data_IF_847541422957
#
_entry.id   IF_847541422957
#
_cell.length_a   1.000
_cell.length_b   1.000
_cell.length_c   1.000
_cell.angle_alpha   90.00
_cell.angle_beta   90.00
_cell.angle_gamma   90.00
#
_symmetry.space_group_name_H-M   'P 1'
#
loop_
_entity.id
_entity.type
_entity.pdbx_description
1 polymer ?
#
# COMPACT_ATOMS: atom_id res chain seq x y z
N UNK A 1 17.55 -20.12 -25.35
CA UNK A 1 17.78 -18.44 -26.25
C UNK A 1 18.50 -18.75 -27.80
N UNK A 2 17.69 -17.98 -28.23
CA UNK A 2 18.32 -17.75 -29.38
C UNK A 2 19.83 -17.79 -29.71
N UNK A 3 21.17 -17.83 -30.56
CA UNK A 3 22.21 -18.04 -30.27
C UNK A 3 22.60 -16.52 -31.20
N UNK A 4 21.90 -15.63 -31.82
CA UNK A 4 21.68 -14.66 -31.91
C UNK A 4 21.46 -13.71 -31.06
N UNK A 5 20.95 -13.72 -30.26
CA UNK A 5 20.55 -13.23 -28.73
C UNK A 5 21.68 -13.38 -27.49
N UNK A 6 22.56 -14.28 -27.45
CA UNK A 6 23.67 -14.19 -26.96
C UNK A 6 24.99 -13.39 -27.74
N UNK A 7 25.12 -13.22 -28.85
CA UNK A 7 25.78 -12.09 -28.90
C UNK A 7 26.14 -10.82 -28.51
N UNK A 8 25.04 -10.34 -28.22
CA UNK A 8 24.71 -9.13 -27.77
C UNK A 8 25.55 -8.73 -25.80
N UNK A 9 26.52 -7.68 -25.61
CA UNK A 9 26.91 -7.46 -24.61
C UNK A 9 27.28 -6.81 -23.76
N UNK A 10 26.97 -6.74 -22.80
CA UNK A 10 26.41 -5.77 -21.65
C UNK A 10 28.05 -5.73 -20.63
N UNK A 11 28.45 -5.13 -19.81
CA UNK A 11 29.63 -5.33 -19.12
C UNK A 11 28.85 -5.09 -17.35
N UNK A 12 29.86 -5.80 -17.05
CA UNK A 12 30.08 -6.27 -15.24
C UNK A 12 31.58 -5.35 -14.90
N UNK A 13 31.52 -4.18 -14.28
CA UNK A 13 32.99 -3.51 -14.19
C UNK A 13 33.51 -3.29 -15.43
N UNK A 14 34.40 -3.80 -15.83
CA UNK A 14 35.43 -3.67 -17.37
C UNK A 14 35.17 -5.49 -18.35
N UNK A 15 34.02 -6.37 -17.35
CA UNK A 15 34.27 -7.56 -18.01
C UNK A 15 33.00 -7.88 -18.71
N UNK A 16 32.98 -7.83 -20.27
CA UNK A 16 31.48 -8.21 -21.14
C UNK A 16 31.29 -9.32 -20.43
N UNK A 17 29.80 -9.49 -20.57
CA UNK A 17 28.98 -10.28 -20.07
C UNK A 17 27.44 -10.47 -21.44
N UNK A 18 26.69 -11.47 -21.10
CA UNK A 18 25.54 -11.70 -22.25
C UNK A 18 24.64 -10.60 -21.81
N UNK A 19 24.16 -9.49 -22.96
CA UNK A 19 23.44 -8.67 -22.42
C UNK A 19 22.02 -8.59 -21.51
N UNK A 20 21.66 -7.55 -21.18
CA UNK A 20 20.81 -7.72 -19.94
C UNK A 20 19.64 -7.98 -20.79
N UNK A 21 19.61 -7.07 -22.24
CA UNK A 21 18.33 -7.30 -22.74
C UNK A 21 17.83 -8.77 -23.29
N UNK A 22 18.87 -9.36 -23.89
CA UNK A 22 18.52 -11.02 -24.34
C UNK A 22 18.48 -11.66 -23.45
N UNK A 23 18.79 -11.51 -22.01
CA UNK A 23 18.19 -12.80 -20.67
C UNK A 23 16.97 -12.01 -20.37
N UNK A 24 16.94 -11.22 -20.58
CA UNK A 24 15.80 -10.07 -20.25
C UNK A 24 14.37 -10.84 -20.59
N UNK A 25 14.94 -11.04 -21.85
CA UNK A 25 13.27 -11.41 -23.35
C UNK A 25 13.18 -12.66 -22.64
N UNK A 26 14.46 -13.64 -22.62
CA UNK A 26 14.25 -14.95 -22.40
C UNK A 26 13.72 -15.36 -21.41
N UNK A 27 14.20 -14.87 -20.14
CA UNK A 27 13.67 -14.83 -18.69
C UNK A 27 11.96 -14.49 -18.77
N UNK A 28 11.73 -13.51 -18.83
CA UNK A 28 10.21 -12.95 -19.10
C UNK A 28 9.22 -13.71 -19.84
N UNK A 29 9.98 -14.46 -21.35
CA UNK A 29 9.43 -15.84 -22.06
C UNK A 29 8.93 -16.76 -21.36
N UNK A 30 9.70 -17.04 -20.35
CA UNK A 30 10.14 -18.31 -19.24
C UNK A 30 9.17 -17.84 -18.22
N UNK A 31 9.09 -16.96 -17.62
CA UNK A 31 7.79 -16.41 -17.09
C UNK A 31 6.84 -16.59 -17.21
N UNK A 32 6.43 -15.62 -18.42
CA UNK A 32 4.96 -15.65 -18.95
C UNK A 32 4.40 -17.41 -19.13
N UNK A 33 5.10 -18.00 -19.70
CA UNK A 33 4.69 -19.57 -19.99
C UNK A 33 4.88 -20.36 -18.08
N UNK A 34 4.90 -19.48 -17.27
CA UNK A 34 4.99 -20.25 -15.79
C UNK A 34 3.92 -19.20 -15.15
N UNK A 35 3.26 -18.43 -16.10
CA UNK A 35 1.71 -17.57 -15.21
C UNK A 35 2.03 -16.35 -14.89
N UNK A 36 3.17 -15.76 -14.96
CA UNK A 36 3.98 -14.03 -14.25
C UNK A 36 3.25 -13.30 -14.97
N UNK A 37 2.86 -12.24 -14.83
CA UNK A 37 1.87 -10.99 -15.10
C UNK A 37 2.53 -9.77 -14.30
N UNK A 38 2.17 -8.66 -14.39
CA UNK A 38 2.73 -7.12 -14.25
C UNK A 38 0.86 -6.76 -14.02
N UNK A 39 0.92 -6.00 -13.16
CA UNK A 39 -0.09 -5.11 -12.58
C UNK A 39 0.26 -3.29 -12.70
N UNK A 40 -0.07 -2.04 -13.32
CA UNK A 40 0.70 -1.21 -13.47
C UNK A 40 -0.47 -0.23 -12.07
N UNK A 41 0.35 0.07 -10.81
CA UNK A 41 -0.50 0.59 -10.04
C UNK A 41 -0.38 2.02 -9.92
N UNK A 42 -1.02 2.98 -10.82
CA UNK A 42 -0.79 4.22 -11.14
C UNK A 42 -1.15 5.12 -9.98
N UNK A 43 -1.58 4.71 -9.04
CA UNK A 43 -2.21 5.63 -7.94
C UNK A 43 -0.91 5.62 -6.68
N UNK A 44 0.20 4.03 -6.67
CA UNK A 44 1.25 4.58 -6.16
C UNK A 44 2.68 4.31 -6.68
N UNK A 45 2.54 4.34 -8.28
CA UNK A 45 3.57 4.90 -9.17
C UNK A 45 4.67 3.96 -9.17
N UNK A 46 3.84 2.76 -9.18
CA UNK A 46 4.30 0.94 -8.84
C UNK A 46 4.55 -0.23 -10.09
N UNK A 47 4.98 -0.76 -10.20
CA UNK A 47 4.63 -2.17 -10.58
C UNK A 47 4.74 -3.26 -10.15
N UNK A 48 3.27 -4.39 -9.93
CA UNK A 48 3.08 -5.06 -9.11
C UNK A 48 3.84 -6.34 -9.92
N UNK A 49 4.07 -7.30 -9.47
CA UNK A 49 4.26 -8.94 -10.16
C UNK A 49 3.20 -9.95 -9.59
N UNK A 50 2.86 -10.63 -10.33
CA UNK A 50 1.85 -11.77 -9.95
C UNK A 50 2.26 -13.29 -10.66
N UNK A 51 2.11 -14.29 -10.21
CA UNK A 51 1.80 -15.57 -10.35
C UNK A 51 0.40 -15.56 -10.77
N UNK A 52 -0.20 -15.80 -11.87
CA UNK A 52 -1.30 -16.29 -12.09
C UNK A 52 -1.54 -17.27 -12.21
N UNK A 53 -2.98 -18.54 -12.11
CA UNK A 53 -3.26 -19.78 -12.24
C UNK A 53 -4.00 -20.27 -10.90
N UNK A 54 -4.03 -21.33 -10.75
CA UNK A 54 -4.63 -22.00 -9.67
C UNK A 54 -4.33 -21.66 -8.55
N UNK A 55 -3.08 -21.17 -8.01
CA UNK A 55 -2.61 -20.41 -6.60
C UNK A 55 -2.15 -19.24 -7.23
N UNK A 56 -2.79 -18.28 -7.03
CA UNK A 56 -2.38 -16.86 -7.24
C UNK A 56 -1.38 -16.26 -6.19
N UNK A 57 -0.45 -15.95 -6.70
CA UNK A 57 0.93 -15.23 -5.74
C UNK A 57 0.75 -13.99 -6.34
N UNK A 58 1.07 -12.96 -5.07
CA UNK A 58 2.03 -11.85 -5.36
C UNK A 58 3.34 -11.81 -5.05
N UNK A 59 3.79 -11.36 -6.06
CA UNK A 59 5.46 -11.69 -6.10
C UNK A 59 5.94 -10.57 -5.55
N UNK A 60 6.82 -10.08 -4.75
CA UNK A 60 8.15 -9.21 -4.23
C UNK A 60 9.11 -8.81 -5.15
N UNK A 61 9.62 -7.43 -4.94
CA UNK A 61 10.97 -7.52 -5.49
C UNK A 61 12.21 -8.22 -5.52
N UNK A 62 12.26 -8.39 -4.03
CA UNK A 62 13.05 -9.60 -3.56
C UNK A 62 13.19 -11.48 -4.10
N UNK A 63 12.00 -11.46 -4.61
CA UNK A 63 11.56 -12.84 -5.04
C UNK A 63 11.69 -12.74 -6.15
N UNK A 64 11.11 -11.66 -7.23
CA UNK A 64 11.63 -11.11 -8.28
C UNK A 64 13.19 -11.70 -8.48
N UNK A 65 14.07 -10.58 -8.19
CA UNK A 65 15.56 -10.65 -8.06
C UNK A 65 16.03 -12.20 -7.70
N UNK A 66 15.36 -13.22 -6.90
CA UNK A 66 15.79 -14.29 -6.80
C UNK A 66 15.49 -15.17 -7.67
N UNK A 67 14.43 -15.50 -8.08
CA UNK A 67 13.92 -15.96 -9.13
C UNK A 67 14.67 -15.78 -10.51
N UNK A 68 15.28 -14.67 -10.74
CA UNK A 68 15.19 -14.32 -11.88
C UNK A 68 16.78 -14.73 -11.87
N UNK A 69 17.80 -14.16 -10.99
CA UNK A 69 19.08 -14.88 -10.84
C UNK A 69 19.04 -16.47 -10.90
N UNK A 70 17.82 -17.37 -10.20
CA UNK A 70 18.06 -18.39 -10.83
C UNK A 70 18.10 -18.92 -12.36
N UNK A 71 16.97 -18.43 -12.75
CA UNK A 71 16.94 -18.43 -14.20
C UNK A 71 18.08 -17.95 -15.01
N UNK A 72 18.67 -16.85 -14.67
CA UNK A 72 19.99 -16.29 -15.31
C UNK A 72 20.90 -17.47 -15.07
N UNK A 73 20.87 -18.06 -14.20
CA UNK A 73 22.40 -19.12 -14.35
C UNK A 73 21.46 -20.75 -15.04
N UNK A 74 21.15 -20.94 -15.04
CA UNK A 74 20.28 -22.51 -15.59
C UNK A 74 20.24 -21.70 -17.07
N UNK A 75 19.80 -20.41 -17.66
CA UNK A 75 20.13 -20.21 -19.13
C UNK A 75 21.79 -20.52 -19.93
N UNK A 76 22.24 -19.68 -18.70
CA UNK A 76 23.98 -19.66 -18.83
C UNK A 76 24.64 -20.77 -18.87
N UNK A 77 24.23 -21.93 -18.10
CA UNK A 77 24.58 -23.37 -17.53
C UNK A 77 24.54 -23.95 -18.93
N UNK A 78 23.29 -23.42 -19.74
CA UNK A 78 22.94 -24.48 -21.08
C UNK A 78 23.11 -23.79 -22.42
N UNK A 79 23.46 -22.78 -21.82
CA UNK A 79 24.27 -21.74 -23.35
C UNK A 79 25.92 -21.80 -23.06
N UNK A 80 26.59 -22.39 -22.09
CA UNK A 80 27.62 -23.09 -22.23
C UNK A 80 28.16 -24.29 -22.80
N UNK A 81 26.93 -25.46 -23.26
CA UNK A 81 26.83 -26.55 -23.97
C UNK A 81 26.63 -26.19 -25.40
N UNK A 82 26.58 -24.95 -25.77
CA UNK A 82 26.27 -24.68 -27.19
C UNK A 82 27.54 -24.87 -28.01
N UNK A 83 27.86 -25.56 -29.15
CA UNK A 83 29.33 -25.29 -30.01
C UNK A 83 29.36 -24.05 -30.79
N UNK A 84 28.96 -22.64 -30.76
CA UNK A 84 29.69 -21.19 -30.71
C UNK A 84 30.28 -21.57 -29.63
N UNK A 85 31.76 -21.12 -29.70
CA UNK A 85 32.85 -21.20 -28.57
C UNK A 85 32.72 -19.34 -27.99
N UNK A 86 32.40 -18.45 -28.80
CA UNK A 86 32.22 -17.25 -28.36
C UNK A 86 30.90 -16.80 -27.79
N UNK A 87 29.81 -17.88 -27.99
CA UNK A 87 28.80 -17.56 -27.14
C UNK A 87 28.80 -18.36 -25.78
N UNK A 88 29.14 -19.61 -25.47
CA UNK A 88 29.83 -20.34 -24.63
C UNK A 88 30.81 -20.02 -23.87
N UNK A 89 31.54 -18.95 -23.93
CA UNK A 89 32.81 -18.00 -23.50
C UNK A 89 31.94 -17.21 -22.69
N UNK A 90 31.13 -16.17 -23.13
CA UNK A 90 30.27 -15.10 -23.03
C UNK A 90 29.38 -15.39 -21.89
N UNK A 91 29.13 -16.68 -21.62
CA UNK A 91 28.47 -16.95 -21.08
C UNK A 91 28.65 -17.85 -19.27
N UNK A 92 30.00 -18.64 -19.79
CA UNK A 92 31.00 -18.76 -18.64
C UNK A 92 31.69 -17.86 -17.79
N UNK A 93 32.10 -16.51 -18.24
CA UNK A 93 32.36 -15.39 -17.96
C UNK A 93 31.37 -14.82 -17.17
N UNK A 94 29.83 -14.61 -17.65
CA UNK A 94 29.00 -14.04 -16.65
C UNK A 94 28.05 -14.61 -15.52
N UNK A 95 28.07 -15.80 -15.83
CA UNK A 95 27.76 -17.08 -14.70
C UNK A 95 28.86 -16.62 -13.45
N UNK A 96 30.32 -17.06 -13.86
CA UNK A 96 31.55 -16.78 -12.80
C UNK A 96 31.21 -14.91 -12.14
N UNK A 97 31.03 -14.56 -12.51
CA UNK A 97 31.08 -13.58 -11.63
C UNK A 97 29.74 -13.17 -11.33
N UNK A 98 28.85 -13.71 -11.51
CA UNK A 98 27.16 -13.67 -10.72
C UNK A 98 28.13 -14.85 -9.13
N UNK A 99 28.40 -15.84 -9.71
CA UNK A 99 28.21 -16.78 -8.71
C UNK A 99 29.29 -16.12 -7.74
N UNK A 100 30.17 -15.63 -8.34
CA UNK A 100 31.69 -15.02 -7.11
C UNK A 100 31.21 -13.93 -6.19
N UNK A 101 30.19 -13.44 -7.02
CA UNK A 101 29.69 -11.78 -6.07
C UNK A 101 29.93 -10.52 -6.57
N UNK A 102 31.00 -11.02 -7.77
CA UNK A 102 31.66 -9.77 -8.60
C UNK A 102 31.04 -8.19 -8.18
N UNK A 103 31.43 -7.48 -7.74
CA UNK A 103 31.51 -5.90 -7.59
C UNK A 103 30.59 -5.51 -8.77
N UNK A 104 29.26 -5.27 -8.70
CA UNK A 104 28.62 -4.56 -9.80
C UNK A 104 27.23 -5.66 -10.39
N UNK A 105 27.65 -6.79 -9.81
CA UNK A 105 26.73 -8.47 -10.69
C UNK A 105 25.54 -8.17 -9.85
N UNK A 106 25.56 -7.92 -8.50
CA UNK A 106 23.88 -7.45 -8.08
C UNK A 106 22.83 -6.61 -8.45
N UNK A 107 23.65 -5.67 -8.88
CA UNK A 107 22.78 -4.30 -9.61
C UNK A 107 22.55 -4.82 -11.38
N UNK A 108 23.49 -6.03 -11.68
CA UNK A 108 23.08 -6.45 -13.47
C UNK A 108 21.71 -7.31 -12.91
N UNK A 109 22.09 -8.12 -11.76
CA UNK A 109 21.18 -9.13 -11.40
C UNK A 109 19.65 -8.51 -11.75
N UNK A 110 19.65 -7.00 -11.08
CA UNK A 110 18.39 -6.18 -10.56
C UNK A 110 18.24 -5.71 -12.10
N UNK A 111 18.63 -5.16 -12.79
CA UNK A 111 18.26 -4.82 -14.15
C UNK A 111 18.10 -5.45 -15.00
N UNK A 112 18.30 -6.76 -14.92
CA UNK A 112 17.87 -7.71 -15.94
C UNK A 112 16.44 -7.83 -14.97
N UNK A 113 16.21 -8.05 -13.93
CA UNK A 113 14.57 -8.38 -13.34
C UNK A 113 13.64 -7.44 -13.71
N UNK A 114 14.39 -5.86 -13.54
CA UNK A 114 13.71 -4.97 -14.16
C UNK A 114 13.34 -5.07 -15.62
N UNK A 115 13.89 -5.18 -16.49
CA UNK A 115 14.53 -5.47 -17.92
C UNK A 115 13.16 -6.53 -17.57
N UNK A 116 13.12 -7.61 -17.16
CA UNK A 116 12.44 -8.87 -17.86
C UNK A 116 10.98 -8.91 -16.61
N UNK A 117 10.82 -7.83 -15.78
CA UNK A 117 9.30 -7.42 -15.48
C UNK A 117 8.43 -6.50 -16.52
N UNK A 118 9.38 -5.57 -17.14
CA UNK A 118 8.98 -4.81 -17.86
C UNK A 118 8.11 -5.21 -19.19
N UNK A 119 8.60 -6.49 -19.70
CA UNK A 119 8.13 -7.36 -20.43
C UNK A 119 7.23 -8.38 -20.45
N UNK A 120 6.64 -8.52 -19.12
CA UNK A 120 6.09 -9.49 -18.54
C UNK A 120 4.23 -8.79 -19.41
N UNK A 121 3.46 -9.71 -19.41
CA UNK A 121 1.91 -9.44 -19.82
C UNK A 121 1.13 -8.27 -18.70
N UNK A 122 0.47 -7.13 -19.27
CA UNK A 122 0.16 -6.86 -18.38
C UNK A 122 -1.59 -7.21 -18.05
N UNK A 123 -2.09 -7.17 -16.66
CA UNK A 123 -2.80 -7.59 -16.50
C UNK A 123 -3.98 -6.11 -16.43
N UNK A 124 -5.28 -6.36 -16.91
CA UNK A 124 -6.38 -5.53 -16.52
C UNK A 124 -6.61 -4.71 -15.13
N UNK A 125 -7.34 -4.36 -14.92
CA UNK A 125 -7.83 -3.92 -14.04
C UNK A 125 -8.74 -4.97 -12.75
N UNK A 126 -9.79 -5.69 -13.84
CA UNK A 126 -10.61 -6.34 -13.54
C UNK A 126 -9.82 -7.86 -13.03
N UNK A 127 -8.75 -8.37 -13.62
CA UNK A 127 -7.88 -9.51 -13.58
C UNK A 127 -7.07 -9.07 -11.98
N UNK A 128 -6.51 -8.01 -12.00
CA UNK A 128 -5.70 -7.56 -10.83
C UNK A 128 -6.37 -7.48 -9.39
N UNK A 129 -7.95 -6.83 -9.79
CA UNK A 129 -8.87 -7.44 -8.49
C UNK A 129 -9.44 -8.56 -8.32
N UNK A 130 -9.55 -9.43 -9.09
CA UNK A 130 -9.83 -10.92 -9.19
C UNK A 130 -8.83 -12.12 -8.80
N UNK A 131 -7.32 -12.05 -8.71
CA UNK A 131 -6.09 -12.42 -8.11
C UNK A 131 -6.33 -11.57 -7.21
N UNK A 132 -6.56 -10.33 -6.70
CA UNK A 132 -6.49 -9.84 -5.56
C UNK A 132 -6.99 -10.49 -4.46
N UNK A 133 -8.26 -10.81 -4.82
CA UNK A 133 -9.71 -11.26 -4.05
C UNK A 133 -9.14 -12.52 -4.06
N UNK A 134 -8.60 -13.47 -5.00
CA UNK A 134 -8.35 -14.69 -4.71
C UNK A 134 -6.82 -15.17 -3.59
N UNK A 135 -6.05 -14.38 -3.96
CA UNK A 135 -4.22 -14.39 -2.80
C UNK A 135 -5.33 -13.73 -1.37
N UNK A 136 -5.81 -13.00 -1.56
CA UNK A 136 -6.24 -12.86 0.05
C UNK A 136 -8.11 -12.91 -0.34
N UNK A 137 -8.45 -14.79 -0.19
CA UNK A 137 -10.00 -14.66 0.19
C UNK A 137 -10.46 -14.75 1.62
N UNK A 138 -9.95 -13.86 1.95
CA UNK A 138 -11.00 -13.00 3.14
C UNK A 138 -12.48 -13.00 2.52
N UNK A 139 -13.66 -14.10 2.60
CA UNK A 139 -14.61 -13.93 2.63
C UNK A 139 -15.08 -12.70 2.38
N UNK A 140 -15.72 -12.35 1.17
CA UNK A 140 -16.69 -11.35 1.00
C UNK A 140 -17.21 -10.45 1.99
N UNK A 141 -16.43 -9.74 2.74
CA UNK A 141 -16.77 -8.52 3.52
C UNK A 141 -16.53 -7.51 2.44
N UNK A 142 -17.89 -7.04 1.76
CA UNK A 142 -17.86 -5.98 0.78
C UNK A 142 -17.65 -4.80 1.61
N UNK A 143 -16.77 -4.16 0.31
CA UNK A 143 -15.93 -2.90 0.61
C UNK A 143 -16.92 -1.82 2.28
N UNK A 144 -18.54 -2.12 1.60
CA UNK A 144 -19.68 -1.56 2.36
C UNK A 144 -19.00 -2.09 3.67
N UNK A 145 -18.64 -3.31 4.55
CA UNK A 145 -18.79 -3.82 5.35
C UNK A 145 -17.30 -3.10 6.58
N UNK A 146 -16.28 -3.28 5.45
CA UNK A 146 -15.41 -2.84 5.89
C UNK A 146 -15.40 -1.17 6.24
N UNK A 147 -15.43 -0.73 4.88
CA UNK A 147 -16.02 1.21 5.41
C UNK A 147 -17.00 1.43 6.61
N UNK A 148 -17.97 0.22 6.94
CA UNK A 148 -18.78 0.25 7.98
C UNK A 148 -17.90 0.33 9.24
N UNK A 149 -17.00 -0.85 9.17
CA UNK A 149 -16.33 -1.13 10.70
C UNK A 149 -15.26 0.16 11.05
N UNK A 150 -14.55 0.38 9.59
CA UNK A 150 -13.39 1.67 9.85
C UNK A 150 -14.06 2.56 10.37
N UNK A 151 -15.64 3.35 9.78
CA UNK A 151 -16.53 4.09 10.24
C UNK A 151 -16.80 4.14 11.66
N UNK A 152 -17.37 2.94 12.21
CA UNK A 152 -17.51 2.65 12.98
C UNK A 152 -16.25 2.42 14.54
N UNK A 153 -15.33 2.26 14.04
CA UNK A 153 -14.02 2.62 15.04
C UNK A 153 -13.28 4.00 15.03
N UNK A 154 -13.67 4.48 14.04
CA UNK A 154 -13.59 6.16 14.13
C UNK A 154 -14.60 6.69 14.55
N UNK A 155 -15.56 6.55 14.26
CA UNK A 155 -16.73 6.70 15.37
C UNK A 155 -16.23 6.94 16.68
N UNK A 156 -15.65 5.79 17.55
CA UNK A 156 -16.02 5.42 18.54
C UNK A 156 -14.72 6.13 18.93
N UNK A 157 -13.70 6.37 18.17
CA UNK A 157 -12.38 7.37 18.70
C UNK A 157 -12.80 8.45 18.60
N UNK A 158 -13.57 9.21 17.51
CA UNK A 158 -13.85 10.63 17.65
C UNK A 158 -15.06 10.90 19.05
N UNK A 159 -15.78 9.89 19.11
CA UNK A 159 -16.92 9.80 20.08
C UNK A 159 -16.16 10.45 21.24
N UNK A 160 -15.14 9.29 21.21
CA UNK A 160 -14.27 9.44 22.74
C UNK A 160 -13.87 10.93 23.10
N UNK A 161 -12.53 11.09 21.83
CA UNK A 161 -11.69 12.29 21.67
C UNK A 161 -12.82 13.61 21.96
N UNK A 162 -13.86 13.54 21.18
CA UNK A 162 -14.88 14.86 21.52
C UNK A 162 -15.47 14.48 23.28
N UNK A 163 -15.71 13.69 23.96
CA UNK A 163 -16.40 13.56 25.08
C UNK A 163 -15.00 13.87 25.64
N UNK A 164 -14.09 13.95 26.11
CA UNK A 164 -12.81 14.03 26.62
C UNK A 164 -12.31 15.73 26.52
N UNK A 165 -12.86 16.26 25.19
CA UNK A 165 -12.64 17.56 25.12
C UNK A 165 -13.79 18.62 25.52
N UNK A 166 -14.77 17.95 25.33
CA UNK A 166 -15.98 18.52 26.00
C UNK A 166 -16.51 18.73 27.56
N UNK A 167 -15.62 17.39 28.10
CA UNK A 167 -16.00 17.40 29.48
C UNK A 167 -14.93 18.42 30.10
N UNK A 168 -13.80 18.58 29.76
CA UNK A 168 -12.80 19.81 30.00
C UNK A 168 -13.40 21.04 30.07
N UNK A 169 -13.77 21.56 28.20
CA UNK A 169 -14.80 22.58 28.25
C UNK A 169 -15.70 22.92 28.77
N UNK A 170 -16.74 21.95 29.07
CA UNK A 170 -18.14 22.02 29.37
C UNK A 170 -17.66 22.29 31.18
N UNK A 171 -16.74 22.24 31.82
CA UNK A 171 -16.35 22.42 33.12
C UNK A 171 -15.99 24.02 33.19
N UNK A 172 -15.53 24.45 32.11
CA UNK A 172 -15.74 26.15 32.43
C UNK A 172 -16.85 26.83 31.95
N UNK A 173 -17.96 26.40 32.10
CA UNK A 173 -18.99 27.22 31.68
C UNK A 173 -19.35 27.94 32.94
N UNK A 174 -20.31 28.91 32.84
CA UNK A 174 -20.98 29.47 34.22
C UNK A 174 -21.98 28.79 34.49
N UNK A 175 -22.25 28.71 35.76
CA UNK A 175 -23.56 27.76 36.40
C UNK A 175 -24.74 28.79 35.56
N UNK A 176 -25.86 27.66 35.49
CA UNK A 176 -27.46 28.10 34.71
C UNK A 176 -27.38 27.37 33.35
N UNK A 177 -28.74 27.94 32.87
CA UNK A 177 -29.15 27.43 32.01
C UNK A 177 -28.66 27.58 30.40
N UNK A 178 -28.20 27.33 29.49
CA UNK A 178 -27.57 27.47 28.18
C UNK A 178 -28.34 27.14 27.09
N UNK A 179 -28.53 27.97 26.17
CA UNK A 179 -29.07 27.20 25.21
C UNK A 179 -28.38 26.24 24.12
N UNK A 180 -28.92 25.18 23.50
CA UNK A 180 -28.23 24.52 22.59
C UNK A 180 -27.52 24.74 21.45
N UNK A 181 -27.92 25.59 20.80
CA UNK A 181 -27.78 26.55 19.56
C UNK A 181 -26.41 26.67 19.95
N UNK A 182 -26.26 28.10 21.04
CA UNK A 182 -25.01 28.82 21.75
C UNK A 182 -24.26 27.97 21.98
N UNK A 183 -24.49 26.89 22.94
CA UNK A 183 -23.28 25.72 23.64
C UNK A 183 -22.77 25.36 22.41
N UNK A 184 -23.69 25.00 21.07
CA UNK A 184 -22.59 24.10 19.96
C UNK A 184 -21.80 25.32 19.14
N UNK A 185 -22.33 26.31 18.92
CA UNK A 185 -21.53 27.51 18.13
C UNK A 185 -20.30 27.98 19.18
N UNK A 186 -20.58 27.86 20.65
CA UNK A 186 -18.87 28.48 21.42
C UNK A 186 -18.18 27.18 21.41
N UNK A 187 -18.85 25.88 22.02
CA UNK A 187 -17.81 25.00 21.59
C UNK A 187 -17.36 24.49 20.76
N UNK A 188 -17.96 24.90 18.95
CA UNK A 188 -17.53 24.66 17.52
C UNK A 188 -16.10 25.58 17.67
N UNK A 189 -16.50 26.67 18.04
CA UNK A 189 -15.27 27.73 17.96
C UNK A 189 -14.29 27.45 18.83
N UNK A 190 -14.33 27.14 19.66
CA UNK A 190 -12.79 26.99 20.68
C UNK A 190 -12.42 25.65 20.43
N UNK A 191 -12.87 24.29 20.16
CA UNK A 191 -12.19 23.41 19.14
C UNK A 191 -11.62 23.91 17.94
N UNK A 192 -11.91 24.66 16.63
CA UNK A 192 -11.25 24.91 15.92
C UNK A 192 -10.54 25.91 15.70
N UNK A 193 -10.59 27.03 16.64
CA UNK A 193 -9.53 27.59 16.88
C UNK A 193 -8.63 27.32 17.73
N UNK A 194 -8.44 26.44 18.08
CA UNK A 194 -7.52 26.12 19.23
C UNK A 194 -6.48 24.47 18.63
N UNK A 195 -5.18 25.02 17.93
CA UNK A 195 -4.54 24.28 17.03
C UNK A 195 -3.89 23.18 17.90
N UNK A 196 -3.73 23.25 19.47
CA UNK A 196 -3.51 21.93 20.42
C UNK A 196 -4.78 21.29 20.26
N UNK A 197 -5.98 21.49 20.16
CA UNK A 197 -6.91 20.50 20.34
C UNK A 197 -7.71 19.93 18.85
N UNK A 198 -6.91 20.72 18.34
CA UNK A 198 -7.14 20.20 15.92
C UNK A 198 -5.68 19.08 16.02
N UNK A 199 -5.26 19.00 16.44
CA UNK A 199 -3.44 18.20 16.54
C UNK A 199 -4.10 17.25 17.46
N UNK A 200 -4.09 17.04 18.46
CA UNK A 200 -4.56 16.15 19.50
C UNK A 200 -5.73 15.39 19.72
N UNK A 201 -6.49 15.61 19.36
CA UNK A 201 -7.53 15.45 19.34
C UNK A 201 -8.47 15.58 17.90
N UNK A 202 -8.27 14.91 16.53
CA UNK A 202 -8.83 15.96 15.96
C UNK A 202 -10.13 15.01 15.40
N UNK A 203 -10.68 13.72 15.95
CA UNK A 203 -12.05 13.53 16.16
C UNK A 203 -12.66 14.45 17.09
N UNK A 204 -12.66 15.29 17.73
CA UNK A 204 -13.16 16.73 18.40
C UNK A 204 -13.65 17.55 17.42
N UNK A 205 -12.75 17.47 16.13
CA UNK A 205 -13.14 18.67 15.04
C UNK A 205 -14.10 18.27 14.38
N UNK A 206 -13.75 16.91 13.90
CA UNK A 206 -15.06 16.26 13.42
C UNK A 206 -15.92 15.93 13.76
N UNK A 207 -16.24 16.17 14.61
CA UNK A 207 -17.58 15.49 15.01
C UNK A 207 -19.25 16.84 14.80
N UNK A 208 -19.85 16.16 14.21
CA UNK A 208 -21.00 17.09 14.03
C UNK A 208 -21.91 17.93 14.66
N UNK A 209 -22.93 18.68 15.00
CA UNK A 209 -23.39 19.26 15.63
C UNK A 209 -24.64 18.18 16.27
N UNK A 210 -24.92 17.12 15.59
CA UNK A 210 -25.87 15.90 15.77
C UNK A 210 -25.31 15.21 16.72
N UNK A 211 -23.84 14.44 16.31
CA UNK A 211 -23.44 13.78 17.59
C UNK A 211 -23.19 14.67 18.60
N UNK A 212 -22.55 15.88 18.83
CA UNK A 212 -22.39 16.24 19.83
C UNK A 212 -23.58 16.29 20.89
N UNK A 213 -25.27 17.12 20.09
CA UNK A 213 -26.15 16.70 21.01
C UNK A 213 -26.39 15.54 21.80
N UNK A 214 -26.06 14.42 21.42
CA UNK A 214 -26.08 13.26 21.68
C UNK A 214 -25.03 13.02 23.03
N UNK A 215 -23.50 13.49 23.34
CA UNK A 215 -22.83 13.79 23.85
C UNK A 215 -22.96 14.58 25.40
N UNK A 216 -23.92 15.64 25.07
CA UNK A 216 -24.25 16.30 26.07
C UNK A 216 -25.01 15.85 27.48
N UNK A 217 -25.80 15.00 27.39
CA UNK A 217 -25.90 14.57 28.47
C UNK A 217 -25.21 13.75 29.14
N UNK A 218 -23.97 12.88 28.62
CA UNK A 218 -22.37 12.44 29.37
C UNK A 218 -21.80 13.51 30.09
N UNK A 219 -22.30 14.84 30.10
CA UNK A 219 -21.56 16.04 30.90
C UNK A 219 -22.09 17.04 31.45
N UNK A 220 -23.51 16.58 31.26
CA UNK A 220 -24.86 17.58 31.83
C UNK A 220 -25.90 17.01 31.86
N UNK A 221 -27.09 17.77 32.61
CA UNK A 221 -28.77 17.74 32.33
C UNK A 221 -28.64 18.60 31.37
N UNK A 222 -29.83 18.12 30.31
CA UNK A 222 -30.26 18.04 29.33
C UNK A 222 -31.71 18.92 29.53
N UNK A 223 -32.08 19.71 29.79
CA UNK A 223 -33.83 20.25 29.91
C UNK A 223 -34.34 20.51 28.53
N UNK A 224 -36.00 20.32 28.59
CA UNK A 224 -36.45 21.07 27.13
C UNK A 224 -37.12 21.92 27.72
N UNK A 225 -37.29 23.46 27.82
CA UNK A 225 -37.95 24.55 28.20
C UNK A 225 -38.84 24.81 27.14
N UNK A 226 -39.94 25.74 27.35
CA UNK A 226 -40.47 26.32 27.18
C UNK A 226 -40.64 26.78 25.24
N UNK A 227 -41.50 26.50 24.36
CA UNK A 227 -41.29 26.41 22.83
C UNK A 227 -40.51 25.51 22.19
N UNK A 228 -40.13 24.23 22.97
CA UNK A 228 -39.65 23.07 22.58
C UNK A 228 -37.81 23.42 22.53
N UNK A 229 -37.41 24.25 23.08
CA UNK A 229 -36.15 24.57 23.39
C UNK A 229 -35.23 23.73 24.22
N UNK A 230 -34.13 23.78 23.75
CA UNK A 230 -33.10 22.78 24.79
C UNK A 230 -32.34 23.19 25.01
N UNK A 231 -31.87 23.12 26.74
CA UNK A 231 -30.99 24.07 27.56
C UNK A 231 -30.76 23.08 28.12
N UNK A 232 -28.69 23.00 28.00
CA UNK A 232 -27.80 22.38 28.68
C UNK A 232 -28.00 22.80 29.91
N UNK A 233 -27.69 22.18 31.59
CA UNK A 233 -27.89 22.86 32.94
C UNK A 233 -26.56 22.31 33.63
N UNK A 234 -25.76 23.33 33.95
CA UNK A 234 -24.73 23.67 34.50
C UNK A 234 -24.92 23.59 36.01
N UNK A 235 -24.86 22.80 36.67
CA UNK A 235 -25.48 23.12 38.10
C UNK A 235 -24.26 23.89 39.34
N UNK A 236 -25.39 25.15 39.81
CA UNK A 236 -24.81 26.05 40.50
C UNK A 236 -24.05 24.85 41.38
N UNK A 237 -22.79 25.72 42.12
CA UNK A 237 -22.06 24.71 43.08
C UNK A 237 -22.68 25.62 44.44
#
# INVERSE_FOLDING_TARGET
MNPATARTTDFIGEEPVVSIRALAAAIAEAMTRKGYSTYDDDYNDRILVYRTGDAPEKITVREMQDRTRAAILAILADTEKTDDTRTSRLARTTRRLIEQRVFGAQNYVAKVAAAARDLLPMLSEEEHDAIREAINPTTKRTRTQYVAEFRAKQGAQHREEALEVLRKWAAGLPAGRHDLGDVWAAWRQAVTSSAKVACRFPGAVAIGRTKFYELLPEVGTVVTGHARKRYLVIPGA
#
